data_IF_553621997559
#
_entry.id   IF_553621997559
#
_cell.length_a   1.000
_cell.length_b   1.000
_cell.length_c   1.000
_cell.angle_alpha   90.00
_cell.angle_beta   90.00
_cell.angle_gamma   90.00
#
_symmetry.space_group_name_H-M   'P 1'
#
loop_
_entity.id
_entity.type
_entity.pdbx_description
1 polymer ?
#
# COMPACT_ATOMS: atom_id res chain seq x y z
N UNK A 1 13.28 19.89 28.13
CA UNK A 1 13.38 18.80 28.24
C UNK A 1 15.21 18.15 27.78
N UNK A 2 15.10 18.40 26.74
CA UNK A 2 16.43 17.68 26.15
C UNK A 2 17.61 18.45 27.23
N UNK A 3 18.10 19.72 26.76
CA UNK A 3 18.82 20.33 27.62
C UNK A 3 18.95 20.36 29.29
N UNK A 4 17.43 20.13 29.98
CA UNK A 4 17.38 20.10 31.22
C UNK A 4 18.00 18.09 31.39
N UNK A 5 18.07 17.28 30.48
CA UNK A 5 18.11 16.01 30.89
C UNK A 5 19.80 16.29 30.93
N UNK A 6 20.63 17.08 30.00
CA UNK A 6 22.17 17.43 29.94
C UNK A 6 22.58 17.97 31.03
N UNK A 7 21.49 19.19 31.60
CA UNK A 7 22.19 19.60 32.76
C UNK A 7 21.76 18.43 34.07
N UNK A 8 21.17 17.69 34.15
CA UNK A 8 20.96 16.61 35.19
C UNK A 8 22.19 15.50 34.52
N UNK A 9 23.24 15.75 33.72
CA UNK A 9 24.21 14.80 33.92
C UNK A 9 23.93 13.77 32.35
N UNK A 10 23.08 13.54 31.53
CA UNK A 10 22.50 12.58 30.79
C UNK A 10 23.80 12.51 29.77
N UNK A 11 24.29 11.79 29.43
CA UNK A 11 25.61 11.43 28.10
C UNK A 11 24.87 11.46 26.84
N UNK A 12 23.62 10.47 27.10
CA UNK A 12 22.58 10.44 26.07
C UNK A 12 21.58 10.44 25.95
N UNK A 13 20.65 10.99 24.90
CA UNK A 13 19.30 10.88 24.53
C UNK A 13 18.99 9.61 23.61
N UNK A 14 17.84 9.21 24.36
CA UNK A 14 17.16 8.09 23.83
C UNK A 14 15.50 8.74 23.74
N UNK A 15 15.75 8.49 22.21
CA UNK A 15 13.84 8.96 21.47
C UNK A 15 13.05 7.69 20.94
N UNK A 16 12.18 7.61 21.77
CA UNK A 16 11.17 6.12 21.79
C UNK A 16 9.97 6.95 20.22
N UNK A 17 10.17 6.36 19.18
CA UNK A 17 9.12 6.93 18.15
C UNK A 17 8.21 5.93 17.34
N UNK A 18 6.92 6.54 17.00
CA UNK A 18 6.05 6.07 15.87
C UNK A 18 5.98 6.64 15.33
N UNK A 19 7.02 7.39 14.38
CA UNK A 19 6.96 8.15 13.13
C UNK A 19 6.59 7.64 11.75
N UNK A 20 5.33 7.79 11.41
CA UNK A 20 4.59 7.45 9.95
C UNK A 20 5.76 7.80 8.82
N UNK A 21 5.77 7.02 7.81
CA UNK A 21 6.10 7.27 6.70
C UNK A 21 5.64 7.80 5.60
N UNK A 22 6.50 9.08 4.54
CA UNK A 22 6.31 9.82 3.88
C UNK A 22 7.47 9.96 2.87
N UNK A 23 7.57 10.22 1.79
CA UNK A 23 8.69 10.62 1.32
C UNK A 23 9.57 11.61 1.90
N UNK A 24 10.94 11.18 1.65
CA UNK A 24 11.92 12.57 2.37
C UNK A 24 11.55 12.27 3.87
N UNK A 25 11.36 11.64 4.25
CA UNK A 25 10.90 11.49 5.66
C UNK A 25 12.25 10.91 7.01
N UNK A 26 13.10 10.26 6.00
CA UNK A 26 14.53 9.71 6.41
C UNK A 26 15.31 11.63 6.59
N UNK A 27 15.22 11.98 6.00
CA UNK A 27 16.15 13.13 5.76
C UNK A 27 15.88 14.26 6.66
N UNK A 28 14.40 14.62 7.03
CA UNK A 28 14.22 15.68 7.96
C UNK A 28 14.64 14.95 9.22
N UNK A 29 14.55 13.38 9.76
CA UNK A 29 14.78 12.62 10.79
C UNK A 29 16.13 12.95 11.27
N UNK A 30 17.21 12.93 10.14
CA UNK A 30 18.74 12.83 10.56
C UNK A 30 18.85 13.99 10.29
N UNK A 31 18.69 15.44 9.71
CA UNK A 31 19.12 16.37 9.72
C UNK A 31 18.98 16.91 11.19
N UNK A 32 17.12 17.19 11.97
CA UNK A 32 16.81 17.32 12.84
C UNK A 32 17.32 16.48 14.40
N UNK A 33 18.09 15.05 14.22
CA UNK A 33 18.83 14.38 15.10
C UNK A 33 20.57 14.89 14.96
N UNK A 34 20.42 15.10 13.68
CA UNK A 34 21.84 15.76 13.90
C UNK A 34 22.57 17.14 14.36
N UNK A 35 21.30 17.41 13.77
CA UNK A 35 21.53 19.41 14.58
C UNK A 35 21.56 18.90 16.47
N UNK A 36 20.62 18.19 16.86
CA UNK A 36 20.07 18.12 18.56
C UNK A 36 21.68 17.64 19.13
N UNK A 37 22.12 16.31 18.00
CA UNK A 37 23.51 15.59 18.23
C UNK A 37 24.81 16.51 18.86
N UNK A 38 24.86 17.14 17.90
CA UNK A 38 25.61 18.24 17.71
C UNK A 38 26.00 19.21 18.87
N UNK A 39 24.61 20.06 18.96
CA UNK A 39 24.38 21.04 19.69
C UNK A 39 24.78 20.21 21.16
N UNK A 40 23.65 19.12 21.76
CA UNK A 40 23.81 18.43 22.95
C UNK A 40 25.02 17.96 23.41
N UNK A 41 26.02 17.88 22.49
CA UNK A 41 27.24 16.63 22.35
C UNK A 41 27.52 15.43 23.01
N UNK A 42 25.83 14.91 22.77
CA UNK A 42 25.60 13.18 23.19
C UNK A 42 25.39 12.84 22.46
N UNK A 43 25.42 11.20 22.67
CA UNK A 43 25.06 10.57 21.47
C UNK A 43 23.42 10.79 21.53
N UNK A 44 22.91 10.60 20.11
CA UNK A 44 20.75 10.63 20.06
C UNK A 44 21.00 8.93 19.69
N UNK A 45 20.43 8.54 19.73
CA UNK A 45 19.63 7.14 19.79
C UNK A 45 17.84 7.39 19.24
N UNK A 46 17.56 7.36 17.87
CA UNK A 46 16.28 7.00 17.24
C UNK A 46 15.93 5.66 17.80
N UNK A 47 14.81 5.30 17.83
CA UNK A 47 14.01 3.97 17.93
C UNK A 47 12.54 4.01 17.45
N UNK A 48 12.34 3.76 16.63
CA UNK A 48 11.16 3.83 15.32
C UNK A 48 10.27 2.72 15.42
N UNK A 49 9.55 2.57 15.44
CA UNK A 49 7.83 1.81 14.96
C UNK A 49 8.64 1.36 13.80
N UNK A 50 8.60 0.23 13.42
CA UNK A 50 8.46 -0.72 11.70
C UNK A 50 7.05 -1.09 11.77
N UNK A 51 6.37 -1.35 10.60
CA UNK A 51 4.84 -1.90 10.25
C UNK A 51 3.77 -1.04 10.07
N UNK A 52 2.78 -1.48 9.50
CA UNK A 52 1.74 -0.83 8.98
C UNK A 52 0.28 -0.66 9.91
N UNK A 53 -0.18 -0.07 10.35
CA UNK A 53 -1.60 0.07 11.12
C UNK A 53 -2.91 0.81 10.44
N UNK A 54 -3.77 0.25 9.73
CA UNK A 54 -4.61 1.13 8.99
C UNK A 54 -4.04 2.00 8.21
N UNK A 55 -4.14 3.37 7.86
CA UNK A 55 -3.92 4.03 7.12
C UNK A 55 -1.90 4.55 6.84
N UNK A 56 -1.81 4.07 7.93
CA UNK A 56 -0.39 4.46 8.14
C UNK A 56 0.65 3.32 8.19
N UNK A 57 1.89 3.87 7.58
CA UNK A 57 3.07 2.88 7.60
C UNK A 57 4.04 3.45 8.27
N UNK A 58 5.23 2.83 9.31
CA UNK A 58 6.14 3.21 9.81
C UNK A 58 7.37 2.17 9.64
N UNK A 59 8.17 3.26 8.90
CA UNK A 59 9.56 2.54 7.84
C UNK A 59 10.50 2.08 9.17
N UNK A 60 10.43 1.84 9.82
CA UNK A 60 11.66 1.90 10.86
C UNK A 60 12.92 2.62 11.02
N UNK A 61 13.64 2.16 10.16
CA UNK A 61 14.62 3.29 9.92
C UNK A 61 15.35 3.87 11.35
N UNK A 62 15.27 3.21 12.55
CA UNK A 62 15.62 3.11 13.77
C UNK A 62 17.38 3.68 13.26
N UNK A 63 17.44 4.83 14.15
CA UNK A 63 19.18 5.03 14.17
C UNK A 63 20.51 5.50 15.16
N UNK A 64 21.36 5.56 15.15
CA UNK A 64 22.28 6.51 16.33
C UNK A 64 22.82 7.20 15.71
N UNK A 65 23.29 8.39 16.34
CA UNK A 65 23.75 9.73 15.65
C UNK A 65 25.09 10.24 16.69
N UNK A 66 26.20 9.89 16.93
CA UNK A 66 27.50 10.67 17.16
C UNK A 66 27.37 12.12 18.08
N UNK A 67 27.60 12.33 18.92
CA UNK A 67 27.93 13.95 19.23
C UNK A 67 28.62 15.00 18.27
N UNK A 68 29.37 14.19 17.41
CA UNK A 68 30.10 15.14 15.94
C UNK A 68 29.20 15.19 15.11
N UNK A 69 28.03 14.11 14.96
CA UNK A 69 27.20 14.19 13.84
C UNK A 69 26.91 13.22 13.06
N UNK A 70 28.02 11.93 13.36
CA UNK A 70 28.02 11.01 12.32
C UNK A 70 26.73 10.33 12.60
N UNK A 71 26.46 9.72 11.59
CA UNK A 71 25.40 8.40 11.23
C UNK A 71 26.08 7.33 11.87
N UNK A 72 26.24 6.40 13.16
CA UNK A 72 26.82 5.24 13.75
C UNK A 72 26.30 3.94 13.19
N UNK A 73 24.95 4.60 13.07
CA UNK A 73 24.15 3.32 12.66
C UNK A 73 22.82 3.37 12.15
N UNK A 74 22.24 2.58 11.25
CA UNK A 74 20.68 2.67 11.14
C UNK A 74 20.16 1.45 10.23
N UNK A 75 18.86 1.46 10.93
CA UNK A 75 18.30 -0.10 10.83
C UNK A 75 17.39 0.08 9.49
N UNK A 76 17.56 -1.13 8.87
CA UNK A 76 16.96 -1.01 7.37
C UNK A 76 15.26 -0.65 7.65
N UNK A 77 15.25 0.07 6.49
CA UNK A 77 13.41 0.61 6.08
C UNK A 77 12.51 -1.35 6.27
N UNK A 78 11.47 -0.50 6.48
CA UNK A 78 9.89 -1.86 6.35
C UNK A 78 10.56 -2.66 6.89
N UNK A 79 11.39 -3.12 7.44
CA UNK A 79 11.91 -4.30 7.92
C UNK A 79 11.80 -4.43 9.98
N UNK A 80 11.42 -5.35 10.37
CA UNK A 80 11.52 -5.77 11.66
C UNK A 80 13.24 -5.73 12.23
N UNK A 81 13.89 -5.64 12.24
CA UNK A 81 15.39 -5.25 13.23
C UNK A 81 15.63 -5.28 14.79
N UNK A 82 16.99 -5.83 15.12
CA UNK A 82 17.36 -5.56 16.38
C UNK A 82 18.75 -5.21 16.27
N UNK A 83 19.36 -4.51 16.23
CA UNK A 83 20.67 -3.49 16.03
C UNK A 83 21.47 -3.48 17.78
N UNK A 84 22.63 -3.78 17.77
CA UNK A 84 23.60 -3.94 18.83
C UNK A 84 24.79 -3.10 18.60
N UNK A 85 24.80 -2.37 19.45
CA UNK A 85 25.92 -0.88 19.14
C UNK A 85 26.68 -0.66 20.62
N UNK A 86 27.84 -0.56 20.18
CA UNK A 86 29.25 -0.50 21.19
C UNK A 86 29.06 0.78 20.64
N UNK A 87 28.70 1.68 21.66
CA UNK A 87 29.21 3.13 21.29
C UNK A 87 30.74 3.65 21.53
N UNK A 88 31.59 2.90 22.53
CA UNK A 88 33.11 3.72 22.50
C UNK A 88 33.93 2.54 21.44
N UNK A 89 33.60 1.91 20.65
CA UNK A 89 33.77 1.19 19.35
C UNK A 89 33.41 1.24 18.18
N UNK A 90 32.16 2.44 17.96
CA UNK A 90 31.28 2.58 16.86
C UNK A 90 32.36 3.50 15.72
N UNK A 91 31.82 3.09 14.40
CA UNK A 91 32.64 3.89 13.13
C UNK A 91 31.24 4.42 12.35
N UNK A 92 31.41 5.60 11.38
CA UNK A 92 30.28 6.33 10.92
C UNK A 92 29.66 5.41 9.61
N UNK A 93 28.59 4.99 9.51
CA UNK A 93 28.24 4.48 8.40
C UNK A 93 27.68 4.97 7.57
N UNK A 94 27.59 4.59 5.95
CA UNK A 94 26.22 5.12 4.91
C UNK A 94 25.44 5.00 4.51
N UNK A 95 24.25 5.87 4.32
CA UNK A 95 23.45 5.63 4.41
C UNK A 95 23.12 4.81 2.82
N UNK A 96 22.03 3.43 3.25
CA UNK A 96 21.57 3.07 1.98
C UNK A 96 21.01 4.14 0.96
N UNK A 97 21.49 3.78 -0.58
CA UNK A 97 20.82 5.10 -1.44
C UNK A 97 19.55 3.78 -2.03
N UNK A 98 17.92 4.32 -1.76
CA UNK A 98 17.01 3.70 -2.46
C UNK A 98 16.20 4.60 -3.24
N UNK A 99 15.94 4.35 -4.73
CA UNK A 99 14.76 5.22 -5.18
C UNK A 99 13.44 5.10 -4.95
N UNK A 100 12.73 6.60 -4.81
CA UNK A 100 11.71 6.89 -4.35
C UNK A 100 10.28 5.46 -4.59
N UNK A 101 10.32 5.18 -5.51
CA UNK A 101 9.74 3.78 -5.83
C UNK A 101 9.35 2.95 -5.12
N UNK A 102 10.98 2.45 -4.93
CA UNK A 102 11.20 0.69 -4.30
C UNK A 102 10.58 1.76 -2.71
N UNK A 103 11.40 2.52 -2.16
CA UNK A 103 10.69 3.00 -0.79
C UNK A 103 9.11 2.82 -0.78
N UNK A 104 8.27 3.28 -1.69
CA UNK A 104 6.95 3.52 -1.80
C UNK A 104 6.28 2.10 -2.14
N UNK A 105 7.00 1.28 -2.74
CA UNK A 105 6.65 -0.16 -3.50
C UNK A 105 6.84 -0.87 -1.88
N UNK A 106 7.62 -0.78 -1.02
CA UNK A 106 7.88 -1.51 0.11
C UNK A 106 6.89 -1.14 1.18
N UNK A 107 6.61 0.32 1.32
CA UNK A 107 5.60 0.69 2.23
C UNK A 107 4.03 0.33 1.51
N UNK A 108 3.61 0.32 0.91
CA UNK A 108 2.59 -0.10 0.02
C UNK A 108 2.59 -1.88 0.57
N UNK A 109 3.54 -3.22 -0.06
CA UNK A 109 3.50 -3.80 0.23
C UNK A 109 3.65 -4.15 1.73
N UNK A 110 4.63 -3.45 2.91
CA UNK A 110 4.36 -3.74 4.45
C UNK A 110 3.12 -3.41 4.67
N UNK A 111 1.96 -2.01 3.84
CA UNK A 111 0.82 -2.01 4.00
C UNK A 111 -0.12 -3.16 4.30
N UNK A 112 -0.16 -3.47 2.98
CA UNK A 112 -0.70 -4.92 2.33
C UNK A 112 -0.95 -6.03 2.90
N UNK A 113 0.84 -6.57 3.65
CA UNK A 113 0.77 -7.34 4.85
C UNK A 113 0.33 -7.88 5.73
N UNK A 114 0.89 -6.30 6.84
CA UNK A 114 0.13 -5.90 8.13
C UNK A 114 -1.17 -6.28 7.82
N UNK A 115 -2.51 -5.22 7.31
CA UNK A 115 -3.25 -5.10 7.57
C UNK A 115 -4.25 -6.62 7.35
N UNK A 116 -3.54 -7.97 6.35
CA UNK A 116 -3.71 -8.88 6.34
C UNK A 116 -3.99 -9.48 7.39
N UNK A 117 -2.12 -10.06 7.40
CA UNK A 117 -1.95 -10.60 9.22
C UNK A 117 -2.63 -9.98 10.05
N UNK A 118 -2.77 -8.62 10.52
CA UNK A 118 -3.77 -8.32 11.94
C UNK A 118 -4.88 -8.28 11.61
N UNK A 119 -5.96 -8.71 10.42
CA UNK A 119 -7.06 -9.27 10.18
C UNK A 119 -7.35 -10.20 10.54
N UNK A 120 -6.22 -11.31 10.23
CA UNK A 120 -6.39 -12.80 10.14
C UNK A 120 -6.89 -13.16 8.82
N UNK A 121 -7.10 -12.59 7.85
CA UNK A 121 -7.02 -12.95 5.92
C UNK A 121 -5.24 -13.25 5.92
N UNK A 122 -5.74 -14.53 4.86
CA UNK A 122 -4.85 -14.56 3.97
C UNK A 122 -4.67 -14.74 2.46
N UNK A 123 -5.95 -14.56 1.90
CA UNK A 123 -6.38 -14.19 1.02
C UNK A 123 -6.59 -13.01 0.04
N UNK A 124 -5.98 -12.57 -1.24
CA UNK A 124 -6.38 -11.16 -1.73
C UNK A 124 -7.32 -11.81 -3.30
N UNK A 125 -8.45 -10.82 -3.40
CA UNK A 125 -9.21 -10.84 -4.45
C UNK A 125 -9.22 -9.63 -4.89
N UNK A 126 -9.20 -9.26 -6.23
CA UNK A 126 -8.93 -7.87 -7.22
C UNK A 126 -9.64 -8.32 -8.41
N UNK A 127 -9.95 -7.40 -8.87
CA UNK A 127 -10.39 -6.94 -10.67
C UNK A 127 -9.39 -6.94 -11.69
N UNK A 128 -8.83 -7.48 -12.87
CA UNK A 128 -8.00 -7.12 -13.43
C UNK A 128 -8.53 -6.70 -14.67
N UNK A 129 -8.42 -5.47 -15.16
CA UNK A 129 -8.82 -4.69 -15.72
C UNK A 129 -8.25 -4.56 -17.37
N UNK A 130 -6.71 -4.87 -16.96
CA UNK A 130 -5.49 -4.98 -18.21
C UNK A 130 -5.14 -3.32 -18.41
N UNK A 131 -5.47 -2.67 -17.14
CA UNK A 131 -4.83 -1.05 -16.63
C UNK A 131 -3.75 -1.38 -15.61
N UNK A 132 -3.12 -0.16 -15.61
CA UNK A 132 -2.03 -0.13 -14.59
C UNK A 132 -2.41 0.25 -13.10
N UNK A 133 -3.38 0.39 -12.57
CA UNK A 133 -3.89 0.61 -11.60
C UNK A 133 -3.91 -1.17 -10.62
N UNK A 134 -5.14 -1.32 -11.73
CA UNK A 134 -4.87 -2.99 -11.26
C UNK A 134 -3.77 -3.95 -11.28
N UNK A 135 -3.14 -3.77 -12.72
CA UNK A 135 -1.76 -4.53 -12.49
C UNK A 135 -0.83 -4.26 -11.40
N UNK A 136 -0.59 -3.17 -11.03
CA UNK A 136 0.45 -2.70 -10.16
C UNK A 136 -0.20 -3.06 -8.47
N UNK A 137 -1.32 -2.92 -8.17
CA UNK A 137 -2.16 -3.64 -6.69
C UNK A 137 -2.16 -5.01 -7.03
N UNK A 138 -1.65 -5.75 -8.08
CA UNK A 138 -1.98 -7.30 -8.07
C UNK A 138 -0.07 -7.52 -8.30
N UNK A 139 0.68 -6.88 -8.21
CA UNK A 139 1.75 -6.90 -7.92
C UNK A 139 2.44 -6.78 -6.94
N UNK A 140 1.83 -5.63 -6.01
CA UNK A 140 1.75 -5.47 -4.55
C UNK A 140 1.43 -6.37 -4.01
N UNK A 141 0.09 -6.70 -3.96
CA UNK A 141 -0.48 -8.06 -3.52
C UNK A 141 0.44 -9.29 -3.70
N UNK A 142 1.10 -9.42 -4.41
CA UNK A 142 1.83 -10.94 -4.68
C UNK A 142 2.96 -10.62 -3.76
N UNK A 143 3.45 -9.66 -3.80
CA UNK A 143 4.81 -8.98 -2.76
C UNK A 143 4.40 -9.65 -0.98
N UNK A 144 3.49 -9.01 -1.11
CA UNK A 144 2.61 -8.72 -0.14
C UNK A 144 2.38 -10.24 0.78
N UNK A 145 1.32 -11.15 0.26
CA UNK A 145 1.15 -12.23 0.13
C UNK A 145 1.32 -13.51 -0.09
N UNK A 146 2.19 -13.28 -1.07
CA UNK A 146 2.86 -14.24 -2.04
C UNK A 146 1.39 -15.08 -3.29
N UNK A 147 2.18 -15.14 -4.74
CA UNK A 147 1.23 -15.04 -5.73
C UNK A 147 0.34 -16.26 -5.54
N UNK A 148 0.07 -17.34 -4.67
CA UNK A 148 -0.76 -18.33 -4.42
C UNK A 148 -1.85 -18.32 -3.53
N UNK A 149 -1.60 -16.65 -3.02
CA UNK A 149 -2.93 -16.35 -2.13
C UNK A 149 -3.27 -15.06 -2.67
N UNK A 150 -3.21 -14.91 -4.08
CA UNK A 150 -3.91 -14.09 -4.82
C UNK A 150 -4.88 -14.28 -5.59
N UNK A 151 -5.83 -13.85 -6.35
CA UNK A 151 -6.71 -14.70 -7.38
C UNK A 151 -7.55 -13.22 -8.10
N UNK A 152 -6.65 -13.54 -8.99
CA UNK A 152 -7.29 -11.98 -10.16
C UNK A 152 -8.24 -12.16 -11.18
N UNK A 153 -9.39 -11.73 -11.30
CA UNK A 153 -10.33 -12.06 -11.91
C UNK A 153 -10.56 -10.76 -12.95
N UNK A 154 -10.92 -10.95 -13.82
CA UNK A 154 -11.04 -10.58 -15.06
C UNK A 154 -12.68 -10.27 -15.95
N UNK A 155 -13.14 -9.26 -15.61
CA UNK A 155 -14.66 -9.33 -16.28
C UNK A 155 -15.07 -8.36 -17.10
N UNK A 156 -14.72 -8.56 -18.37
CA UNK A 156 -14.99 -8.46 -19.62
C UNK A 156 -16.77 -8.12 -20.11
N UNK A 157 -16.84 -6.54 -20.63
CA UNK A 157 -18.34 -6.67 -21.12
C UNK A 157 -18.39 -6.27 -22.46
N UNK A 158 -19.42 -5.87 -23.39
CA UNK A 158 -19.14 -5.57 -24.35
C UNK A 158 -18.03 -4.51 -25.12
N UNK A 159 -18.01 -3.67 -23.83
CA UNK A 159 -16.73 -2.70 -24.32
C UNK A 159 -15.67 -2.90 -24.17
N UNK A 160 -15.49 -3.99 -23.76
CA UNK A 160 -13.91 -4.64 -23.35
C UNK A 160 -13.44 -5.09 -24.53
N UNK A 161 -12.09 -4.43 -24.81
CA UNK A 161 -11.31 -5.05 -25.59
C UNK A 161 -10.50 -6.26 -25.65
N UNK A 162 -10.35 -6.93 -26.55
CA UNK A 162 -9.48 -8.29 -26.87
C UNK A 162 -8.09 -8.08 -25.86
N UNK A 163 -7.84 -7.10 -26.53
CA UNK A 163 -6.18 -6.68 -25.76
C UNK A 163 -5.88 -6.69 -24.23
N UNK A 164 -7.34 -6.30 -23.99
CA UNK A 164 -7.17 -5.76 -22.31
C UNK A 164 -7.24 -7.34 -21.46
N UNK A 165 -8.29 -7.93 -22.35
CA UNK A 165 -8.30 -9.20 -21.44
C UNK A 165 -6.66 -9.97 -21.35
N UNK A 166 -5.94 -9.93 -22.88
CA UNK A 166 -4.98 -10.54 -22.47
C UNK A 166 -3.64 -9.78 -22.07
N UNK A 167 -4.08 -8.74 -21.68
CA UNK A 167 -2.35 -8.19 -20.77
C UNK A 167 -3.20 -8.59 -19.29
N UNK A 168 -3.98 -8.78 -18.70
CA UNK A 168 -4.70 -9.58 -17.80
C UNK A 168 -4.01 -10.81 -17.49
N UNK A 169 -4.20 -11.82 -18.62
CA UNK A 169 -3.63 -13.24 -18.52
C UNK A 169 -2.34 -12.96 -18.51
N UNK A 170 -1.37 -12.16 -19.17
CA UNK A 170 0.08 -12.06 -19.10
C UNK A 170 0.31 -11.63 -18.27
N UNK A 171 -0.11 -11.20 -17.22
CA UNK A 171 0.51 -10.69 -15.91
C UNK A 171 0.30 -11.16 -15.22
N UNK A 172 -1.17 -12.24 -15.05
CA UNK A 172 -1.54 -13.43 -13.95
C UNK A 172 -0.47 -14.17 -14.58
N UNK A 173 0.47 -15.09 -15.44
CA UNK A 173 0.83 -15.77 -15.57
C UNK A 173 2.19 -15.28 -15.01
N UNK A 174 2.67 -14.02 -15.67
CA UNK A 174 3.87 -13.76 -15.08
C UNK A 174 4.25 -13.77 -13.40
N UNK A 175 3.21 -13.19 -12.47
CA UNK A 175 2.70 -13.18 -10.97
C UNK A 175 3.14 -14.94 -10.91
N UNK A 176 2.42 -15.89 -11.61
CA UNK A 176 1.89 -16.84 -11.28
C UNK A 176 0.35 -17.21 -10.07
N UNK A 177 -0.03 -16.04 -10.34
CA UNK A 177 -1.48 -15.93 -9.04
C UNK A 177 -2.94 -16.62 -10.07
N UNK A 178 -3.54 -16.65 -8.89
CA UNK A 178 -4.98 -17.64 -9.92
C UNK A 178 -5.47 -16.19 -10.44
N UNK A 179 -6.35 -17.16 -11.82
CA UNK A 179 -6.77 -16.16 -12.90
C UNK A 179 -8.55 -16.53 -13.06
N UNK A 180 -9.26 -15.83 -13.10
CA UNK A 180 -10.68 -16.10 -13.61
C UNK A 180 -11.27 -14.97 -14.75
N UNK A 181 -11.75 -15.60 -16.14
CA UNK A 181 -12.64 -14.60 -16.49
C UNK A 181 -14.13 -14.76 -16.43
N UNK A 182 -14.54 -13.90 -16.10
CA UNK A 182 -16.30 -13.71 -15.72
C UNK A 182 -16.70 -12.84 -16.18
N UNK A 183 -17.40 -12.93 -17.73
CA UNK A 183 -17.88 -12.07 -18.55
C UNK A 183 -19.49 -11.58 -17.96
N UNK A 184 -19.63 -10.20 -17.75
CA UNK A 184 -20.68 -9.35 -17.31
C UNK A 184 -21.53 -8.58 -18.24
N UNK A 185 -21.51 -9.64 -19.75
CA UNK A 185 -22.65 -8.79 -20.69
C UNK A 185 -23.77 -9.49 -20.73
N UNK A 186 -24.12 -11.04 -20.19
CA UNK A 186 -25.31 -11.17 -19.74
C UNK A 186 -26.10 -10.66 -18.43
N UNK A 187 -25.37 -10.57 -17.38
CA UNK A 187 -25.82 -9.95 -16.19
C UNK A 187 -26.56 -8.38 -16.28
N UNK A 188 -25.09 -7.67 -17.10
CA UNK A 188 -25.84 -6.59 -16.97
C UNK A 188 -27.04 -6.32 -18.19
N UNK A 189 -27.25 -6.85 -18.99
CA UNK A 189 -28.56 -7.26 -20.18
C UNK A 189 -29.56 -7.12 -19.57
N UNK A 190 -29.61 -8.60 -18.76
CA UNK A 190 -30.43 -8.81 -18.24
C UNK A 190 -31.26 -7.74 -16.65
N UNK A 191 -30.00 -6.71 -16.15
CA UNK A 191 -30.35 -6.33 -15.34
C UNK A 191 -31.00 -4.73 -15.69
N UNK A 192 -30.66 -4.38 -17.01
CA UNK A 192 -31.06 -3.32 -17.95
C UNK A 192 -32.30 -3.40 -18.23
N UNK A 193 -33.06 -4.59 -19.00
CA UNK A 193 -34.38 -5.24 -19.04
C UNK A 193 -35.17 -4.96 -17.93
N UNK A 194 -34.48 -5.46 -16.58
CA UNK A 194 -35.22 -5.55 -15.25
C UNK A 194 -35.65 -3.62 -14.78
N UNK A 195 -34.18 -3.25 -15.40
CA UNK A 195 -34.92 -1.38 -15.33
C UNK A 195 -35.57 -0.84 -16.14
N UNK A 196 -35.71 -1.33 -17.47
CA UNK A 196 -36.46 -0.73 -18.35
C UNK A 196 -37.56 0.06 -18.58
N UNK A 197 -38.68 -0.52 -16.60
CA UNK A 197 -39.67 0.40 -16.58
C UNK A 197 -39.26 1.67 -15.73
N UNK A 198 -37.98 1.30 -15.20
CA UNK A 198 -37.93 3.07 -14.80
C UNK A 198 -36.90 3.79 -15.73
N UNK A 199 -36.31 3.09 -16.71
CA UNK A 199 -34.85 3.68 -17.62
C UNK A 199 -36.24 4.48 -18.94
N UNK A 200 -37.20 3.35 -19.01
CA UNK A 200 -38.61 4.48 -19.68
C UNK A 200 -37.87 4.73 -20.89
N UNK A 201 -36.68 4.22 -22.10
CA UNK A 201 -36.13 3.91 -23.06
C UNK A 201 -35.18 5.65 -23.27
N UNK A 202 -34.73 5.95 -21.97
CA UNK A 202 -33.81 7.48 -22.07
C UNK A 202 -32.62 6.63 -22.48
N UNK A 203 -32.25 8.02 -23.49
CA UNK A 203 -30.74 7.84 -23.64
C UNK A 203 -29.56 7.23 -22.71
N UNK A 204 -28.90 6.53 -23.17
CA UNK A 204 -27.53 5.49 -21.95
C UNK A 204 -27.24 7.04 -21.55
N UNK A 205 -26.38 6.84 -20.31
CA UNK A 205 -25.87 7.25 -20.10
C UNK A 205 -24.77 7.07 -18.90
N UNK A 206 -24.24 7.65 -18.17
CA UNK A 206 -23.83 7.51 -16.65
C UNK A 206 -24.44 6.56 -15.69
N UNK A 207 -25.67 6.03 -15.84
CA UNK A 207 -26.23 4.88 -15.21
C UNK A 207 -25.60 3.93 -15.45
N UNK A 208 -26.25 3.78 -16.33
CA UNK A 208 -25.61 2.06 -17.33
C UNK A 208 -23.74 1.84 -17.36
N UNK A 209 -23.46 2.97 -17.27
CA UNK A 209 -21.70 2.86 -16.91
C UNK A 209 -21.34 2.52 -15.61
N UNK A 210 -22.23 2.71 -14.56
CA UNK A 210 -21.93 2.79 -13.38
C UNK A 210 -23.06 1.22 -12.97
N UNK A 211 -23.60 0.73 -13.68
CA UNK A 211 -24.28 -0.24 -13.31
C UNK A 211 -23.12 -1.63 -13.70
N UNK A 212 -22.60 -1.20 -15.00
CA UNK A 212 -21.32 -2.33 -14.88
C UNK A 212 -20.45 -2.14 -14.05
N UNK A 213 -19.87 -1.63 -13.34
CA UNK A 213 -19.59 -0.96 -12.00
C UNK A 213 -19.45 -1.92 -11.25
N UNK A 214 -20.89 -1.49 -10.64
CA UNK A 214 -21.42 -2.14 -9.52
C UNK A 214 -21.70 -4.05 -9.78
N UNK A 215 -22.16 -4.03 -11.20
CA UNK A 215 -21.86 -5.62 -11.65
C UNK A 215 -20.51 -6.48 -10.77
N UNK A 216 -19.57 -5.54 -11.25
CA UNK A 216 -18.11 -6.12 -10.99
C UNK A 216 -18.05 -6.09 -9.73
N UNK A 217 -18.44 -4.97 -8.89
CA UNK A 217 -17.92 -4.97 -7.33
C UNK A 217 -18.41 -6.67 -6.83
N UNK A 218 -20.32 -6.84 -7.19
CA UNK A 218 -21.09 -7.91 -6.79
C UNK A 218 -20.05 -9.34 -6.72
N UNK A 219 -19.52 -9.36 -8.20
CA UNK A 219 -19.25 -10.61 -8.41
C UNK A 219 -17.69 -10.54 -7.37
N UNK A 220 -16.81 -9.62 -7.34
CA UNK A 220 -15.87 -9.61 -6.61
C UNK A 220 -15.69 -9.64 -4.81
N UNK A 221 -16.92 -9.10 -4.21
CA UNK A 221 -17.66 -9.34 -3.40
C UNK A 221 -17.83 -10.72 -2.93
N UNK A 222 -18.90 -10.88 -3.45
CA UNK A 222 -19.37 -12.52 -3.45
C UNK A 222 -18.14 -13.90 -3.74
N UNK A 223 -17.32 -13.55 -4.35
CA UNK A 223 -15.79 -14.09 -4.57
C UNK A 223 -15.52 -13.99 -3.05
N UNK A 224 -15.22 -13.04 -2.59
CA UNK A 224 -14.48 -12.56 -1.58
C UNK A 224 -14.49 -13.26 -0.32
N UNK A 225 -16.31 -13.37 -0.37
CA UNK A 225 -17.01 -13.41 0.98
C UNK A 225 -16.49 -14.96 1.01
N UNK A 226 -17.32 -15.98 -0.10
CA UNK A 226 -16.92 -17.21 -0.47
C UNK A 226 -15.62 -18.11 -0.26
N UNK A 227 -14.32 -17.02 -0.60
CA UNK A 227 -13.04 -17.56 -0.37
C UNK A 227 -12.67 -17.43 1.01
N UNK A 228 -12.88 -16.66 1.80
CA UNK A 228 -12.73 -15.68 2.83
C UNK A 228 -11.56 -14.75 2.81
N UNK A 229 -11.56 -13.94 2.01
CA UNK A 229 -10.82 -13.68 0.74
C UNK A 229 -10.82 -11.74 1.69
N UNK A 230 -10.01 -11.46 1.30
CA UNK A 230 -10.34 -9.33 1.39
C UNK A 230 -10.16 -9.39 -0.36
N UNK A 231 -11.44 -8.34 -0.74
CA UNK A 231 -11.13 -7.49 -2.05
C UNK A 231 -10.28 -5.88 -2.01
N UNK A 232 -9.00 -5.95 -2.41
CA UNK A 232 -8.52 -5.22 -2.91
C UNK A 232 -9.03 -4.21 -3.83
N UNK A 233 -8.97 -3.14 -3.74
CA UNK A 233 -9.89 -1.69 -4.54
C UNK A 233 -8.29 -1.03 -5.10
N UNK A 234 -8.76 -1.09 -6.47
CA UNK A 234 -7.46 -0.54 -7.52
C UNK A 234 -7.65 1.11 -7.55
N UNK A 235 -7.67 1.62 -6.85
CA UNK A 235 -8.59 3.29 -6.91
C UNK A 235 -7.32 3.83 -6.57
N UNK A 236 -6.88 5.37 -7.81
CA UNK A 236 -5.91 5.96 -7.25
C UNK A 236 -6.01 7.33 -6.41
N UNK A 237 -4.99 7.79 -6.13
CA UNK A 237 -5.55 8.97 -5.41
C UNK A 237 -6.38 10.32 -6.34
N UNK A 238 -5.77 10.01 -7.43
CA UNK A 238 -6.18 11.52 -8.74
C UNK A 238 -7.75 10.83 -9.12
N UNK A 239 -8.15 9.78 -9.49
CA UNK A 239 -9.66 8.95 -9.20
C UNK A 239 -10.51 9.33 -8.36
N UNK A 240 -9.91 8.92 -6.63
CA UNK A 240 -10.05 9.43 -5.75
C UNK A 240 -10.86 11.12 -5.71
N UNK A 241 -9.52 11.91 -5.63
CA UNK A 241 -9.90 12.99 -5.49
C UNK A 241 -10.91 14.26 -6.90
N UNK A 242 -10.94 13.57 -7.75
CA UNK A 242 -11.60 14.00 -9.21
C UNK A 242 -13.29 13.32 -9.02
N UNK A 243 -13.44 12.32 -8.30
CA UNK A 243 -14.51 11.62 -7.79
C UNK A 243 -14.77 10.99 -9.43
N UNK A 244 -14.05 10.38 -10.10
CA UNK A 244 -13.79 9.19 -11.66
C UNK A 244 -13.95 7.81 -10.83
N UNK A 245 -14.74 7.72 -9.95
CA UNK A 245 -15.38 6.21 -9.32
C UNK A 245 -16.57 6.34 -9.22
N UNK A 246 -16.79 4.84 -9.51
CA UNK A 246 -18.48 4.16 -9.28
C UNK A 246 -18.67 3.87 -7.55
N UNK A 247 -19.16 4.70 -6.72
CA UNK A 247 -19.67 3.97 -5.38
C UNK A 247 -20.32 2.54 -5.65
N UNK A 248 -19.70 1.81 -4.99
CA UNK A 248 -20.48 0.30 -4.63
C UNK A 248 -20.08 -0.44 -6.08
N UNK A 249 -18.81 0.25 -6.63
CA UNK A 249 -18.41 -0.78 -7.93
C UNK A 249 -16.16 -0.68 -8.13
N UNK A 250 -16.28 0.11 -8.77
CA UNK A 250 -14.74 -0.28 -8.71
C UNK A 250 -13.89 0.35 -7.24
N UNK A 251 -14.97 0.83 -6.64
CA UNK A 251 -14.92 1.14 -5.34
C UNK A 251 -14.61 0.60 -4.24
N UNK A 252 -15.62 -0.61 -4.71
CA UNK A 252 -15.52 -1.85 -3.28
C UNK A 252 -13.75 -2.37 -3.04
N UNK A 253 -14.13 -2.71 -2.12
CA UNK A 253 -12.85 -2.84 -1.06
C UNK A 253 -12.72 -3.11 0.40
N UNK A 254 -12.01 -3.76 0.78
CA UNK A 254 -11.52 -3.42 2.29
C UNK A 254 -10.54 -3.09 1.86
N UNK A 255 -9.46 -2.56 1.42
CA UNK A 255 -8.37 -2.01 1.25
C UNK A 255 -8.06 -1.24 0.00
N UNK A 256 -8.31 0.27 -0.01
CA UNK A 256 -7.22 0.43 -0.93
C UNK A 256 -6.17 0.57 -1.55
N UNK A 257 -5.51 -0.06 -2.32
CA UNK A 257 -4.20 -0.36 -2.26
C UNK A 257 -3.01 1.24 -2.50
N UNK A 258 -4.19 1.71 -3.71
CA UNK A 258 -2.60 2.70 -4.34
C UNK A 258 -3.51 4.18 -4.32
N UNK A 259 -4.35 4.28 -3.11
CA UNK A 259 -5.53 5.31 -3.20
C UNK A 259 -4.76 6.60 -2.63
N UNK A 260 -3.45 6.32 -2.22
CA UNK A 260 -2.96 7.99 -2.11
C UNK A 260 -1.32 7.96 -3.39
N UNK A 261 -2.00 7.24 -4.15
CA UNK A 261 -0.69 7.32 -5.62
C UNK A 261 -1.16 8.18 -6.76
N UNK A 262 -0.53 9.01 -7.01
CA UNK A 262 -1.14 9.92 -8.40
C UNK A 262 -0.96 9.17 -9.54
#
# INVERSE_FOLDING_TARGET
VSYELIHAGAEMIINISASPFHLNRLDDRLDIIKDKSIDLKCYFIYCNLVGAQDELVFDGQSCVVSPSGDLVSLSPAFREDIQIIDIENCESVNRPEFSEEKQIFHALSLGVRDYFIKTGHKKAVLGLSGGIDSSLTAVIASDALGSKNVLGISMPSIYSSDHSIEDAKVLAKNLGIDFQIIPIKKINEQMLEDLSPVLNGSQEGLAEENLQARIRGIILMATANKMRALLLNTGNKTETALGYCTMYGDMAGALAVISDLN
#
